data_IF_182050492776
#
_entry.id   IF_182050492776
#
_cell.length_a   1.000
_cell.length_b   1.000
_cell.length_c   1.000
_cell.angle_alpha   90.00
_cell.angle_beta   90.00
_cell.angle_gamma   90.00
#
_symmetry.space_group_name_H-M   'P 1'
#
loop_
_entity.id
_entity.type
_entity.pdbx_description
1 polymer ?
#
# COMPACT_ATOMS: atom_id res chain seq x y z
N UNK A 1 -2.81 13.75 -10.94
CA UNK A 1 -3.45 12.23 -10.61
C UNK A 1 -3.03 11.18 -10.13
N UNK A 2 -3.32 11.18 -9.26
CA UNK A 2 -2.34 9.65 -8.11
C UNK A 2 -2.67 8.70 -9.35
N UNK A 3 -1.82 7.35 -9.31
CA UNK A 3 -1.84 6.00 -10.34
C UNK A 3 -2.37 5.15 -10.26
N UNK A 4 -2.67 4.97 -8.69
CA UNK A 4 -3.63 4.19 -8.52
C UNK A 4 -5.38 4.43 -8.88
N UNK A 5 -5.70 5.33 -8.94
CA UNK A 5 -7.15 5.79 -9.32
C UNK A 5 -6.73 5.90 -11.02
N UNK A 6 -5.81 6.53 -11.62
CA UNK A 6 -5.31 6.13 -13.14
C UNK A 6 -5.75 5.07 -13.45
N UNK A 7 -5.41 3.91 -12.96
CA UNK A 7 -5.72 2.74 -13.18
C UNK A 7 -6.84 2.17 -12.88
N UNK A 8 -7.37 2.52 -11.87
CA UNK A 8 -8.86 2.27 -11.41
C UNK A 8 -9.81 2.50 -12.73
N UNK A 9 -9.64 4.08 -13.58
CA UNK A 9 -10.68 4.65 -14.06
C UNK A 9 -10.13 4.04 -15.42
N UNK A 10 -9.64 3.73 -15.76
CA UNK A 10 -8.21 2.76 -17.24
C UNK A 10 -9.59 1.22 -17.35
N UNK A 11 -9.15 0.93 -16.31
CA UNK A 11 -10.03 -0.53 -15.67
C UNK A 11 -11.60 -0.78 -15.81
N UNK A 12 -12.02 0.45 -15.04
CA UNK A 12 -13.32 0.22 -14.79
C UNK A 12 -14.80 1.71 -15.04
N UNK A 13 -13.60 2.02 -15.49
CA UNK A 13 -14.54 3.60 -15.88
C UNK A 13 -14.82 4.40 -14.49
N UNK A 14 -15.55 5.53 -14.98
CA UNK A 14 -15.69 6.41 -13.56
C UNK A 14 -16.56 6.12 -12.38
N UNK A 15 -17.46 5.50 -12.81
CA UNK A 15 -18.42 5.05 -11.42
C UNK A 15 -17.59 3.99 -10.39
N UNK A 16 -17.32 3.34 -10.96
CA UNK A 16 -17.16 1.87 -10.23
C UNK A 16 -15.72 2.18 -9.97
N UNK A 17 -14.76 3.31 -10.64
CA UNK A 17 -13.39 3.70 -9.45
C UNK A 17 -13.65 4.46 -8.41
N UNK A 18 -14.54 5.19 -8.40
CA UNK A 18 -15.17 5.91 -7.63
C UNK A 18 -15.41 5.54 -6.10
N UNK A 19 -16.46 4.30 -6.99
CA UNK A 19 -16.64 3.13 -5.77
C UNK A 19 -15.54 2.43 -4.97
N UNK A 20 -14.87 1.97 -5.57
CA UNK A 20 -13.59 1.03 -4.93
C UNK A 20 -12.20 2.09 -4.37
N UNK A 21 -12.14 2.95 -4.82
CA UNK A 21 -11.12 4.17 -4.25
C UNK A 21 -12.13 4.59 -2.93
N UNK A 22 -13.43 4.75 -2.81
CA UNK A 22 -13.70 4.84 -2.03
C UNK A 22 -14.55 4.07 -0.66
N UNK A 23 -14.09 2.62 -1.06
CA UNK A 23 -14.27 1.12 0.00
C UNK A 23 -12.74 1.29 0.57
N UNK A 24 -11.74 1.41 -0.62
CA UNK A 24 -10.74 1.23 0.43
C UNK A 24 -10.59 2.48 1.52
N UNK A 25 -10.65 3.81 1.68
CA UNK A 25 -10.83 4.85 2.29
C UNK A 25 -12.14 4.32 3.78
N UNK A 26 -13.32 3.62 3.13
CA UNK A 26 -14.08 3.29 4.29
C UNK A 26 -13.40 2.03 5.05
N UNK A 27 -13.20 1.01 4.72
CA UNK A 27 -12.12 0.21 5.61
C UNK A 27 -10.57 0.47 6.23
N UNK A 28 -9.97 1.03 5.37
CA UNK A 28 -8.58 0.86 6.01
C UNK A 28 -8.10 2.44 5.96
N UNK A 29 -9.31 3.55 6.99
CA UNK A 29 -9.01 4.59 7.45
C UNK A 29 -7.67 4.99 7.93
N UNK A 30 -6.88 5.33 8.11
CA UNK A 30 -5.68 5.11 8.86
C UNK A 30 -5.91 5.55 10.41
N UNK A 31 -6.88 6.67 10.73
CA UNK A 31 -7.40 6.66 11.96
C UNK A 31 -8.46 5.31 12.79
N UNK A 32 -8.97 4.47 12.21
CA UNK A 32 -8.99 3.09 12.56
C UNK A 32 -7.94 2.51 13.20
N UNK A 33 -7.75 1.78 14.59
CA UNK A 33 -6.97 1.30 14.99
C UNK A 33 -6.75 -0.74 14.14
N UNK A 34 -7.60 -0.79 13.74
CA UNK A 34 -7.70 -2.77 12.94
C UNK A 34 -7.25 -2.03 11.79
N UNK A 35 -7.91 -1.11 10.62
CA UNK A 35 -7.10 -0.30 9.70
C UNK A 35 -5.46 -0.13 9.79
N UNK A 36 -5.32 0.52 11.10
CA UNK A 36 -3.88 0.46 10.93
C UNK A 36 -3.00 -0.78 11.06
N UNK A 37 -3.63 -2.11 12.79
CA UNK A 37 -2.79 -2.76 12.56
C UNK A 37 -2.43 -3.63 10.92
N UNK A 38 -3.62 -3.40 10.07
CA UNK A 38 -3.30 -4.30 8.66
C UNK A 38 -2.81 -3.01 7.80
N UNK A 39 -2.49 -2.09 7.87
CA UNK A 39 -1.83 -1.25 7.45
C UNK A 39 -0.18 -1.47 7.47
N UNK A 40 0.06 -1.68 8.62
CA UNK A 40 1.24 -1.67 9.02
C UNK A 40 1.69 -3.31 8.97
N UNK A 41 1.13 -4.29 9.13
CA UNK A 41 1.69 -5.45 8.86
C UNK A 41 1.54 -5.74 6.91
N UNK A 42 1.44 -4.89 6.27
CA UNK A 42 1.07 -5.01 4.67
C UNK A 42 2.57 -4.13 4.44
N UNK A 43 2.61 -3.15 4.94
CA UNK A 43 3.88 -2.28 4.78
C UNK A 43 5.40 -3.22 4.98
N UNK A 44 4.76 -4.27 6.36
CA UNK A 44 6.43 -5.35 6.05
C UNK A 44 6.44 -6.32 5.30
N UNK A 45 4.83 -6.42 4.98
CA UNK A 45 5.10 -7.81 3.82
C UNK A 45 5.40 -8.21 2.18
N UNK A 46 4.71 -6.22 2.25
CA UNK A 46 5.27 -5.65 0.87
C UNK A 46 6.52 -4.76 1.12
N UNK A 47 7.43 -4.77 1.80
CA UNK A 47 8.80 -4.42 1.96
C UNK A 47 8.67 -2.62 1.41
N UNK A 48 7.78 -1.89 2.23
CA UNK A 48 7.64 -0.72 1.40
C UNK A 48 8.94 0.65 2.12
N UNK A 49 9.70 0.08 3.36
CA UNK A 49 10.84 0.37 4.14
C UNK A 49 11.93 0.03 3.86
N UNK A 50 12.05 -1.17 2.76
CA UNK A 50 12.80 -2.04 2.98
C UNK A 50 13.32 -2.35 1.13
N UNK A 51 14.83 -2.31 1.05
CA UNK A 51 15.61 -2.50 -0.65
C UNK A 51 14.35 -3.93 -0.78
N UNK A 52 14.09 -3.79 -1.73
CA UNK A 52 13.21 -5.06 -3.05
C UNK A 52 14.09 -5.63 -3.89
N UNK A 53 15.48 -5.31 -3.76
CA UNK A 53 16.58 -6.11 -4.35
C UNK A 53 17.60 -6.57 -4.00
N UNK A 54 17.62 -8.55 -4.56
CA UNK A 54 18.26 -9.27 -4.01
C UNK A 54 19.20 -9.45 -5.05
N UNK A 55 20.66 -9.18 -4.59
CA UNK A 55 21.81 -9.45 -5.63
C UNK A 55 22.24 -11.05 -6.21
N UNK A 56 21.90 -11.28 -7.55
CA UNK A 56 22.15 -12.18 -8.51
C UNK A 56 20.75 -12.70 -8.68
N UNK A 57 19.55 -12.55 -7.91
CA UNK A 57 18.21 -12.69 -8.41
C UNK A 57 17.02 -11.68 -8.83
N UNK A 58 16.80 -11.37 -10.16
CA UNK A 58 16.10 -10.49 -10.85
C UNK A 58 14.67 -10.93 -10.63
N UNK A 59 14.53 -12.10 -10.29
CA UNK A 59 13.12 -12.77 -10.53
C UNK A 59 12.77 -12.75 -9.31
N UNK A 60 13.41 -12.93 -8.02
CA UNK A 60 13.10 -11.95 -6.57
C UNK A 60 13.11 -10.56 -6.60
N UNK A 61 13.39 -9.82 -7.11
CA UNK A 61 13.60 -8.35 -6.97
C UNK A 61 12.23 -8.01 -7.65
N UNK A 62 11.93 -8.41 -9.03
CA UNK A 62 10.45 -8.31 -9.47
C UNK A 62 9.70 -8.17 -8.98
N UNK A 63 9.70 -10.11 -8.33
CA UNK A 63 8.54 -9.76 -6.94
C UNK A 63 8.31 -9.19 -5.73
N UNK A 64 9.44 -8.53 -4.96
CA UNK A 64 9.69 -7.80 -4.45
C UNK A 64 8.91 -6.36 -4.63
N UNK A 65 9.89 -6.27 -5.79
CA UNK A 65 8.80 -4.69 -6.29
C UNK A 65 7.01 -4.86 -6.61
N UNK A 66 6.99 -5.75 -6.81
CA UNK A 66 5.32 -6.09 -7.26
C UNK A 66 4.31 -6.22 -6.35
N UNK A 67 5.07 -6.52 -5.06
CA UNK A 67 4.45 -6.17 -3.91
C UNK A 67 4.66 -5.13 -3.07
N UNK A 68 5.72 -4.37 -3.40
CA UNK A 68 5.99 -3.11 -3.02
C UNK A 68 4.49 -2.10 -3.65
N UNK A 69 4.49 -2.44 -5.11
CA UNK A 69 3.43 -1.68 -5.95
C UNK A 69 2.33 -1.94 -5.46
N UNK A 70 1.59 -3.43 -5.15
CA UNK A 70 0.82 -3.57 -4.14
C UNK A 70 0.22 -2.62 -2.67
N UNK A 71 1.11 -2.60 -1.86
CA UNK A 71 0.65 -1.45 -1.29
C UNK A 71 1.10 -0.18 -1.56
N UNK A 72 1.72 0.21 -2.46
CA UNK A 72 1.67 1.57 -2.86
C UNK A 72 0.06 2.19 -3.25
N UNK A 73 -0.13 0.88 -4.25
CA UNK A 73 -1.68 1.23 -4.59
C UNK A 73 -2.91 1.39 -3.70
N UNK A 74 -2.68 0.28 -2.22
CA UNK A 74 -3.11 0.74 -1.13
C UNK A 74 -3.46 2.21 -0.35
N UNK A 75 -2.09 2.18 -0.64
CA UNK A 75 -1.71 3.80 0.38
C UNK A 75 -2.33 4.70 -0.28
N UNK A 76 -2.30 5.01 -1.41
CA UNK A 76 -3.06 5.65 -2.32
C UNK A 76 -4.33 5.83 -2.01
N UNK A 77 -5.37 4.84 -2.35
CA UNK A 77 -6.61 4.88 -2.27
C UNK A 77 -7.30 5.11 -0.66
N UNK A 78 -6.33 4.87 0.17
CA UNK A 78 -6.30 5.38 1.60
C UNK A 78 -6.52 6.51 2.05
N UNK A 79 -5.05 6.76 1.67
CA UNK A 79 -4.97 8.76 1.09
C UNK A 79 -3.78 9.35 1.77
N UNK A 80 -2.85 7.87 2.11
CA UNK A 80 -1.71 8.06 2.82
C UNK A 80 -1.10 8.49 2.05
N UNK A 81 0.10 9.68 2.44
CA UNK A 81 1.60 9.78 2.34
C UNK A 81 2.31 9.00 2.65
N UNK A 82 3.76 9.85 2.20
CA UNK A 82 5.35 9.21 2.52
C UNK A 82 5.19 9.44 3.90
N UNK A 83 4.97 10.45 4.40
CA UNK A 83 5.09 10.80 5.73
C UNK A 83 4.03 10.05 6.53
N UNK A 84 3.54 8.96 6.59
CA UNK A 84 2.81 8.22 7.20
C UNK A 84 3.52 7.28 6.97
N UNK A 85 4.13 6.55 6.18
CA UNK A 85 5.05 5.26 6.19
C UNK A 85 6.24 4.93 7.32
N UNK A 86 6.60 6.16 7.95
CA UNK A 86 7.92 5.97 8.70
C UNK A 86 6.89 5.38 10.40
N UNK A 87 5.71 5.46 10.84
CA UNK A 87 4.50 5.38 11.70
C UNK A 87 4.11 3.69 11.47
N UNK A 88 3.96 3.44 10.15
CA UNK A 88 3.48 2.10 9.54
C UNK A 88 4.51 1.09 10.20
N UNK A 89 5.66 1.58 9.18
CA UNK A 89 7.04 0.89 9.68
C UNK A 89 7.43 0.53 11.22
N UNK A 90 7.29 1.96 11.65
CA UNK A 90 8.14 1.45 13.24
C UNK A 90 6.91 0.83 14.43
N UNK A 91 5.67 0.60 14.21
CA UNK A 91 4.13 -0.26 14.47
C UNK A 91 5.06 -1.27 14.89
N UNK A 92 5.37 -1.53 13.58
CA UNK A 92 5.54 -3.80 13.65
C UNK A 92 6.78 -3.83 14.26
N UNK A 93 8.29 -2.84 14.58
CA UNK A 93 9.24 -3.04 15.16
C UNK A 93 8.78 -3.32 17.32
N UNK A 94 7.77 -2.18 17.33
CA UNK A 94 7.69 -2.10 18.61
C UNK A 94 6.81 -3.57 19.30
N UNK A 95 6.37 -4.15 18.37
CA UNK A 95 5.40 -5.52 18.70
C UNK A 95 6.55 -6.91 19.10
N UNK A 96 7.66 -6.43 18.29
CA UNK A 96 8.76 -7.58 18.30
C UNK A 96 9.91 -7.61 19.49
#
# INVERSE_FOLDING_TARGET
MKAGITWLLRLHGTQRARRVAAAYRQCLSGDDVLARLVLSDLAHYCRAGQSSFVAGDPHQTAFNEGARDVFLHVAEMCGLGPDDFAGLIQEVIDDR
#
